data_IF_574009701874
#
_entry.id   IF_574009701874
#
_cell.length_a   1.000
_cell.length_b   1.000
_cell.length_c   1.000
_cell.angle_alpha   90.00
_cell.angle_beta   90.00
_cell.angle_gamma   90.00
#
_symmetry.space_group_name_H-M   'P 1'
#
loop_
_entity.id
_entity.type
_entity.pdbx_description
1 polymer ?
#
# COMPACT_ATOMS: atom_id res chain seq x y z
N UNK A 1 5.43 21.68 -13.44
CA UNK A 1 7.29 21.20 -12.30
C UNK A 1 6.53 19.91 -11.57
N UNK A 2 7.01 18.92 -12.22
CA UNK A 2 7.01 17.69 -11.30
C UNK A 2 7.81 17.51 -10.07
N UNK A 3 8.00 17.71 -8.85
CA UNK A 3 8.33 18.03 -7.67
C UNK A 3 8.81 16.63 -7.37
N UNK A 4 9.85 16.14 -7.37
CA UNK A 4 10.66 15.15 -6.64
C UNK A 4 10.54 15.29 -5.11
N UNK A 5 9.46 14.74 -4.79
CA UNK A 5 9.50 14.90 -3.18
C UNK A 5 10.63 13.30 -2.18
N UNK A 6 11.51 14.60 -2.31
CA UNK A 6 12.39 13.24 -1.38
C UNK A 6 12.29 13.74 0.06
N UNK A 7 11.05 13.42 0.67
CA UNK A 7 10.82 13.54 2.26
C UNK A 7 10.87 12.32 2.55
N UNK A 8 11.56 12.09 3.71
CA UNK A 8 11.42 10.64 4.49
C UNK A 8 10.28 10.67 5.26
N UNK A 9 9.32 11.61 5.81
CA UNK A 9 8.50 11.50 6.43
C UNK A 9 7.46 11.09 6.17
N UNK A 10 7.18 11.04 5.02
CA UNK A 10 6.03 10.80 3.73
C UNK A 10 6.10 8.78 3.66
N UNK A 11 7.19 8.25 3.68
CA UNK A 11 7.12 6.90 3.77
C UNK A 11 6.98 6.65 5.14
N UNK A 12 6.43 5.69 5.61
CA UNK A 12 6.20 5.45 7.53
C UNK A 12 6.51 3.88 6.75
N UNK A 13 7.48 3.13 7.69
CA UNK A 13 8.12 2.46 7.87
C UNK A 13 6.73 1.63 7.78
N UNK A 14 6.51 0.21 7.17
CA UNK A 14 5.06 -0.72 7.81
C UNK A 14 4.60 -1.07 9.13
N UNK A 15 4.27 0.19 9.80
CA UNK A 15 4.08 -0.15 11.44
C UNK A 15 2.60 0.08 11.79
N UNK A 16 2.15 -1.25 12.75
CA UNK A 16 1.06 -2.00 13.60
C UNK A 16 0.26 -0.57 13.42
N UNK A 17 -1.28 -0.81 13.35
CA UNK A 17 -2.54 -0.07 13.53
C UNK A 17 -2.51 -0.82 15.28
N UNK A 18 -1.37 -0.45 16.76
CA UNK A 18 -2.08 -0.91 17.80
C UNK A 18 -3.21 0.30 18.16
N UNK A 19 -3.97 -0.49 18.81
CA UNK A 19 -5.64 -0.33 19.75
C UNK A 19 -5.30 -1.04 20.85
N UNK A 20 -4.80 -0.13 21.92
CA UNK A 20 -5.20 -0.55 23.33
C UNK A 20 -4.92 0.96 24.33
N UNK A 21 -4.97 2.58 23.61
CA UNK A 21 -4.84 3.13 25.31
C UNK A 21 -6.31 3.52 24.82
N UNK A 22 -6.70 2.55 25.79
CA UNK A 22 -8.15 2.89 27.03
C UNK A 22 -8.14 3.05 28.07
N UNK A 23 -6.85 2.50 29.14
CA UNK A 23 -6.83 2.37 30.31
C UNK A 23 -6.06 3.89 30.78
N UNK A 24 -5.04 4.45 29.72
CA UNK A 24 -4.68 5.98 30.50
C UNK A 24 -5.47 7.00 30.28
N UNK A 25 -6.46 6.72 29.65
CA UNK A 25 -7.88 7.63 29.65
C UNK A 25 -8.63 8.03 30.69
N UNK A 26 -8.58 6.71 31.36
CA UNK A 26 -9.36 7.61 32.71
C UNK A 26 -8.69 7.98 33.63
N UNK A 27 -7.64 7.82 34.16
CA UNK A 27 -6.93 8.81 34.85
C UNK A 27 -6.47 10.21 34.41
N UNK A 28 -6.15 10.25 32.85
CA UNK A 28 -6.17 11.39 32.68
C UNK A 28 -7.24 12.29 32.00
N UNK A 29 -8.75 11.93 32.06
CA UNK A 29 -9.80 12.32 31.93
C UNK A 29 -10.17 13.39 33.76
N UNK A 30 -9.37 12.95 34.78
CA UNK A 30 -9.57 13.13 35.93
C UNK A 30 -8.72 15.12 36.20
N UNK A 31 -6.71 14.69 35.53
CA UNK A 31 -6.70 15.85 35.20
C UNK A 31 -6.49 16.64 34.33
N UNK A 32 -7.32 16.38 33.42
CA UNK A 32 -7.57 17.06 32.31
C UNK A 32 -8.85 17.93 32.61
N UNK A 33 -10.03 18.09 33.87
CA UNK A 33 -11.31 18.74 34.06
C UNK A 33 -10.72 19.26 34.81
N UNK A 34 -9.87 19.38 35.82
CA UNK A 34 -9.29 20.24 36.32
C UNK A 34 -8.65 21.32 35.67
N UNK A 35 -7.03 20.98 34.62
CA UNK A 35 -6.91 22.12 33.83
C UNK A 35 -7.58 22.82 33.16
N UNK A 36 -9.17 22.35 32.43
CA UNK A 36 -9.99 22.86 32.00
C UNK A 36 -10.43 24.15 32.65
N UNK A 37 -11.04 24.04 33.91
CA UNK A 37 -11.56 25.19 34.33
C UNK A 37 -10.44 26.62 34.74
N UNK A 38 -9.19 26.29 34.57
CA UNK A 38 -8.43 27.69 34.91
C UNK A 38 -8.20 27.89 33.62
N UNK A 39 -8.10 27.04 32.12
CA UNK A 39 -8.11 27.79 30.70
C UNK A 39 -9.15 28.16 30.41
N UNK A 40 -10.27 28.12 30.53
CA UNK A 40 -11.78 28.51 30.32
C UNK A 40 -11.46 30.13 30.99
N UNK A 41 -10.90 30.44 32.29
CA UNK A 41 -10.65 31.71 32.23
C UNK A 41 -9.92 32.55 31.07
N UNK A 42 -8.81 32.20 30.97
CA UNK A 42 -7.86 33.15 30.62
C UNK A 42 -7.89 32.83 28.60
N UNK A 43 -8.68 32.19 28.27
CA UNK A 43 -9.46 32.21 27.13
C UNK A 43 -10.51 33.21 26.75
N UNK A 44 -11.48 33.71 27.61
CA UNK A 44 -12.00 34.92 27.23
C UNK A 44 -11.97 36.33 26.86
N UNK A 45 -10.41 36.22 27.37
CA UNK A 45 -10.12 37.95 27.18
C UNK A 45 -8.94 38.28 25.77
N UNK A 46 -8.53 36.94 25.43
CA UNK A 46 -7.65 36.90 24.38
C UNK A 46 -7.63 35.53 23.09
N UNK A 47 -7.64 35.58 22.26
CA UNK A 47 -7.65 35.07 20.98
C UNK A 47 -8.77 35.43 20.17
N UNK A 48 -8.35 37.30 19.34
CA UNK A 48 -8.76 37.05 17.93
C UNK A 48 -8.12 36.03 17.50
N UNK A 49 -8.80 34.96 16.94
CA UNK A 49 -8.04 33.79 15.88
C UNK A 49 -8.22 34.10 14.95
N UNK A 50 -6.95 34.80 14.32
CA UNK A 50 -6.34 34.89 12.96
C UNK A 50 -6.38 33.57 12.80
N UNK A 51 -7.34 33.38 11.47
CA UNK A 51 -7.55 31.98 10.66
C UNK A 51 -6.43 31.87 9.40
N UNK A 52 -5.15 31.61 9.97
CA UNK A 52 -4.33 30.95 8.91
C UNK A 52 -4.59 29.85 8.09
N UNK A 53 -5.83 30.17 7.37
CA UNK A 53 -5.79 29.02 5.92
C UNK A 53 -4.72 28.70 5.82
N UNK A 54 -3.69 27.75 6.33
CA UNK A 54 -3.10 27.32 6.06
C UNK A 54 -3.30 26.40 4.51
N UNK A 55 -2.55 26.99 3.17
CA UNK A 55 -3.45 26.60 1.77
C UNK A 55 -2.52 25.11 1.93
N UNK A 56 -3.06 23.92 1.32
CA UNK A 56 -2.41 22.70 1.25
C UNK A 56 -2.33 22.71 -0.50
N UNK A 57 -1.21 22.72 -0.56
CA UNK A 57 -1.29 22.51 -2.38
C UNK A 57 -1.46 20.93 -2.71
N UNK A 58 -2.08 19.91 -3.52
CA UNK A 58 -2.32 19.09 -3.98
C UNK A 58 -0.93 18.16 -4.44
N UNK A 59 -0.76 17.55 -3.92
CA UNK A 59 0.69 16.39 -4.61
C UNK A 59 0.10 14.66 -4.89
N UNK A 60 1.12 14.68 -6.28
CA UNK A 60 0.65 13.28 -6.61
C UNK A 60 2.00 12.87 -6.36
N UNK A 61 2.28 11.69 -6.04
CA UNK A 61 3.17 10.40 -6.00
C UNK A 61 3.04 9.77 -7.16
N UNK A 62 3.91 9.49 -7.63
CA UNK A 62 4.65 8.59 -8.97
C UNK A 62 5.33 7.91 -8.75
N UNK A 63 5.31 6.15 -7.79
CA UNK A 63 6.35 5.53 -7.26
C UNK A 63 7.69 5.23 -8.56
N UNK A 64 8.67 4.98 -8.21
CA UNK A 64 9.64 3.98 -8.85
C UNK A 64 9.26 2.40 -9.64
N UNK A 65 10.11 2.05 -10.53
CA UNK A 65 10.11 0.66 -10.65
C UNK A 65 9.78 -0.18 -9.29
N UNK A 66 9.24 -1.12 -8.98
CA UNK A 66 8.62 -2.07 -8.02
C UNK A 66 7.86 -1.28 -6.76
N UNK A 67 8.12 0.29 -7.08
CA UNK A 67 7.86 0.89 -5.54
C UNK A 67 6.58 0.90 -5.52
N UNK A 68 5.53 0.16 -5.82
CA UNK A 68 4.02 0.05 -5.92
C UNK A 68 3.83 -1.69 -5.80
N UNK A 69 2.61 -2.03 -5.13
CA UNK A 69 1.91 -3.44 -5.37
C UNK A 69 1.86 -3.32 -6.58
N UNK A 70 1.59 -4.80 -7.19
CA UNK A 70 0.95 -5.07 -7.64
C UNK A 70 -0.17 -6.76 -7.40
N UNK A 71 -1.04 -6.72 -8.60
CA UNK A 71 -1.54 -8.16 -8.17
C UNK A 71 -1.67 -8.69 -9.92
N UNK A 72 -2.50 -9.85 -9.63
CA UNK A 72 -2.32 -10.66 -10.98
C UNK A 72 -3.52 -12.05 -10.30
N UNK A 73 -4.33 -12.09 -11.78
CA UNK A 73 -5.31 -13.15 -12.06
C UNK A 73 -4.99 -13.74 -12.90
N UNK A 74 -4.84 -15.57 -12.93
CA UNK A 74 -4.56 -16.73 -13.84
C UNK A 74 -5.62 -16.97 -14.48
N UNK A 75 -5.95 -17.45 -15.32
CA UNK A 75 -7.25 -17.01 -15.63
C UNK A 75 -7.15 -19.00 -16.95
N UNK A 76 -8.16 -19.56 -17.33
CA UNK A 76 -8.31 -21.00 -17.95
C UNK A 76 -7.00 -20.84 -18.57
N UNK A 77 -6.06 -19.99 -19.75
CA UNK A 77 -5.49 -19.98 -20.96
C UNK A 77 -4.30 -20.18 -19.63
N UNK A 78 -4.04 -20.28 -18.94
CA UNK A 78 -2.64 -20.11 -17.99
C UNK A 78 -2.04 -21.70 -17.86
N UNK A 79 -1.02 -21.79 -18.47
CA UNK A 79 -0.47 -23.29 -18.93
C UNK A 79 1.01 -23.32 -17.66
N UNK A 80 0.56 -23.69 -16.75
CA UNK A 80 1.89 -23.70 -16.03
C UNK A 80 3.04 -24.51 -15.93
N UNK A 81 4.47 -24.20 -15.70
CA UNK A 81 5.63 -24.74 -16.28
C UNK A 81 5.77 -26.40 -15.48
N UNK A 82 5.67 -26.06 -14.39
CA UNK A 82 5.94 -27.14 -13.19
C UNK A 82 4.23 -27.14 -12.14
N UNK A 83 4.54 -28.35 -11.81
CA UNK A 83 3.29 -28.50 -10.25
C UNK A 83 3.44 -27.27 -8.99
N UNK A 84 4.57 -26.95 -9.04
CA UNK A 84 4.93 -26.04 -8.04
C UNK A 84 4.25 -24.20 -8.82
N UNK A 85 4.35 -24.46 -10.02
CA UNK A 85 4.05 -23.09 -10.21
C UNK A 85 2.34 -23.04 -10.95
N UNK A 86 1.52 -24.20 -10.87
CA UNK A 86 0.24 -24.06 -11.04
C UNK A 86 -0.50 -24.18 -9.30
N UNK A 87 0.26 -24.27 -8.32
CA UNK A 87 -0.02 -24.65 -6.66
C UNK A 87 -0.29 -22.91 -6.12
N UNK A 88 1.12 -22.49 -6.53
CA UNK A 88 1.55 -21.21 -5.89
C UNK A 88 0.37 -20.11 -6.60
N UNK A 89 0.08 -19.44 -5.68
CA UNK A 89 0.48 -18.90 -4.19
C UNK A 89 -0.90 -19.58 -3.72
N UNK A 90 -1.43 -20.37 -4.02
CA UNK A 90 -2.32 -21.06 -3.41
C UNK A 90 -4.13 -20.14 -3.11
N UNK A 91 -5.43 -21.09 -2.82
CA UNK A 91 -6.18 -20.78 -2.93
C UNK A 91 -6.90 -19.56 -1.85
N UNK A 92 -6.02 -19.88 -0.91
CA UNK A 92 -5.99 -18.76 0.51
C UNK A 92 -5.32 -17.30 0.03
N UNK A 93 -5.00 -17.62 -1.05
CA UNK A 93 -4.23 -16.26 -1.12
C UNK A 93 -4.81 -15.03 -2.06
N UNK A 94 -5.60 -15.90 -2.46
CA UNK A 94 -6.35 -15.18 -3.55
C UNK A 94 -8.12 -14.99 -2.73
N UNK A 95 -7.94 -13.73 -3.86
CA UNK A 95 -9.48 -13.19 -3.34
C UNK A 95 -10.47 -13.97 -3.93
N UNK A 96 -11.64 -12.88 -4.05
CA UNK A 96 -12.89 -14.41 -4.35
C UNK A 96 -13.21 -13.55 -5.95
N UNK A 97 -12.28 -13.18 -6.44
CA UNK A 97 -12.24 -12.52 -8.09
C UNK A 97 -10.77 -13.51 -8.67
N UNK A 98 -10.53 -14.06 -7.80
CA UNK A 98 -9.13 -14.65 -8.06
C UNK A 98 -7.65 -14.08 -8.49
N UNK A 99 -7.94 -12.58 -7.72
CA UNK A 99 -6.63 -12.22 -7.75
C UNK A 99 -5.90 -12.07 -6.26
N UNK A 100 -4.54 -12.32 -6.51
CA UNK A 100 -3.34 -12.02 -5.50
C UNK A 100 -2.28 -11.50 -5.75
N UNK A 101 -1.79 -10.98 -4.24
CA UNK A 101 -0.43 -10.35 -4.95
C UNK A 101 0.79 -10.41 -5.53
N UNK A 102 0.84 -10.20 -6.52
CA UNK A 102 1.89 -11.08 -7.16
C UNK A 102 3.65 -9.97 -7.00
N UNK A 103 3.17 -8.50 -6.87
CA UNK A 103 4.35 -8.11 -6.37
C UNK A 103 3.61 -7.25 -4.91
N UNK A 104 4.37 -7.00 -3.74
CA UNK A 104 5.64 -7.63 -3.59
C UNK A 104 5.53 -8.99 -2.63
N UNK A 105 5.90 -10.17 -2.92
CA UNK A 105 5.68 -11.44 -2.25
C UNK A 105 6.77 -11.78 -1.65
N UNK A 106 7.96 -12.21 -0.77
CA UNK A 106 8.98 -12.42 -0.17
C UNK A 106 9.48 -13.61 -0.92
N UNK A 107 8.52 -14.41 -0.83
CA UNK A 107 8.51 -15.91 -1.62
C UNK A 107 9.22 -16.08 -2.62
N UNK A 108 8.51 -15.03 -3.33
CA UNK A 108 9.10 -14.66 -5.31
C UNK A 108 10.97 -15.08 -5.02
N UNK A 109 11.55 -14.39 -4.16
CA UNK A 109 12.76 -14.65 -3.93
C UNK A 109 13.18 -15.67 -3.93
N UNK A 110 12.40 -16.77 -3.44
CA UNK A 110 12.90 -18.15 -3.28
C UNK A 110 12.54 -19.07 -3.97
N UNK A 111 13.78 -20.10 -4.99
CA UNK A 111 13.63 -21.05 -5.80
C UNK A 111 12.54 -22.09 -4.95
N UNK A 112 11.83 -22.85 -5.84
CA UNK A 112 11.47 -22.62 -6.53
C UNK A 112 10.28 -21.59 -7.65
N UNK A 113 9.63 -20.69 -6.23
CA UNK A 113 8.68 -19.97 -7.00
C UNK A 113 9.56 -18.69 -7.48
N UNK A 114 10.43 -18.31 -7.23
CA UNK A 114 11.38 -17.09 -8.74
C UNK A 114 11.15 -17.84 -9.98
N UNK A 115 10.96 -18.80 -10.17
CA UNK A 115 10.44 -19.19 -11.18
C UNK A 115 9.10 -19.13 -11.93
N UNK A 116 8.07 -19.14 -11.19
CA UNK A 116 7.01 -19.18 -11.03
C UNK A 116 6.96 -17.52 -11.41
N UNK A 117 7.40 -16.84 -10.51
CA UNK A 117 6.67 -15.35 -10.41
C UNK A 117 7.38 -14.76 -11.68
N UNK A 118 8.56 -15.00 -12.37
CA UNK A 118 9.49 -14.50 -13.95
C UNK A 118 8.52 -15.37 -14.90
N UNK A 119 8.22 -16.15 -14.36
CA UNK A 119 6.93 -16.79 -15.94
C UNK A 119 5.75 -15.79 -15.97
N UNK A 120 4.80 -15.39 -15.23
CA UNK A 120 4.18 -14.70 -14.83
C UNK A 120 4.08 -13.38 -15.27
N UNK A 121 5.14 -12.66 -14.77
CA UNK A 121 5.95 -11.34 -14.68
C UNK A 121 6.61 -10.77 -16.38
N UNK A 122 6.45 -12.20 -17.16
CA UNK A 122 7.04 -11.91 -18.16
C UNK A 122 5.74 -11.09 -19.42
N UNK A 123 6.70 -10.23 -19.72
CA UNK A 123 5.64 -9.09 -21.48
C UNK A 123 6.31 -10.15 -22.48
N UNK A 124 5.17 -10.07 -23.34
CA UNK A 124 5.84 -10.31 -24.92
C UNK A 124 5.27 -9.34 -25.43
N UNK A 125 6.40 -9.03 -26.62
CA UNK A 125 6.34 -8.26 -27.14
C UNK A 125 5.55 -8.31 -28.67
N UNK A 126 4.84 -8.13 -29.23
CA UNK A 126 3.97 -7.79 -30.14
C UNK A 126 4.70 -7.17 -31.49
N UNK A 127 5.13 -7.00 -32.79
CA UNK A 127 5.07 -6.42 -33.19
C UNK A 127 4.50 -5.73 -34.49
N UNK A 128 3.48 -6.48 -34.40
CA UNK A 128 2.51 -5.84 -35.42
C UNK A 128 1.77 -4.50 -34.85
N UNK A 129 1.09 -5.01 -33.25
CA UNK A 129 0.87 -3.45 -33.20
C UNK A 129 2.06 -2.40 -31.83
N UNK A 130 3.13 -2.97 -32.47
CA UNK A 130 3.92 -2.39 -31.51
C UNK A 130 4.02 -2.14 -29.91
N UNK A 131 3.31 -3.02 -29.23
CA UNK A 131 2.80 -3.28 -28.08
C UNK A 131 3.13 -4.41 -27.35
N UNK A 132 2.97 -4.07 -26.01
CA UNK A 132 3.40 -5.59 -24.75
C UNK A 132 1.78 -6.00 -24.19
N UNK A 133 1.91 -7.41 -23.99
CA UNK A 133 1.13 -7.84 -23.13
C UNK A 133 1.64 -8.82 -22.32
N UNK A 134 0.52 -9.35 -21.44
CA UNK A 134 0.62 -9.90 -20.22
C UNK A 134 1.40 -11.22 -21.37
N UNK A 135 1.79 -11.88 -20.06
CA UNK A 135 1.97 -13.70 -20.19
C UNK A 135 0.63 -13.93 -20.59
N UNK A 136 0.41 -14.93 -21.29
CA UNK A 136 -0.38 -15.77 -21.55
C UNK A 136 -1.55 -16.33 -20.22
N UNK A 137 -2.82 -16.10 -20.34
CA UNK A 137 -3.62 -16.79 -18.92
C UNK A 137 -3.20 -15.89 -17.82
N UNK A 138 -2.58 -14.44 -17.65
CA UNK A 138 -2.18 -13.83 -16.57
C UNK A 138 -2.61 -12.21 -17.24
N UNK A 139 -3.62 -12.16 -16.09
CA UNK A 139 -4.18 -10.39 -16.21
C UNK A 139 -3.01 -9.87 -14.88
N UNK A 140 -2.69 -8.58 -15.05
CA UNK A 140 -2.23 -8.12 -13.96
C UNK A 140 -2.71 -6.64 -13.50
N UNK A 141 -2.83 -6.15 -12.25
CA UNK A 141 -3.29 -4.72 -11.69
C UNK A 141 -3.00 -4.30 -11.22
N UNK A 142 -2.93 -2.37 -11.23
CA UNK A 142 -2.31 -2.27 -9.75
C UNK A 142 -3.12 -1.56 -8.93
N UNK A 143 -3.65 -1.99 -7.73
CA UNK A 143 -4.39 -2.03 -6.62
C UNK A 143 -4.10 -0.32 -6.18
N UNK A 144 -5.27 -0.45 -5.42
CA UNK A 144 -5.60 1.15 -4.97
C UNK A 144 -5.45 2.61 -5.67
N UNK A 145 -5.26 2.49 -6.77
CA UNK A 145 -5.32 4.08 -7.87
C UNK A 145 -5.97 5.20 -6.66
N UNK A 146 -5.31 6.22 -7.23
CA UNK A 146 -5.48 7.33 -6.61
C UNK A 146 -5.61 7.70 -4.59
N UNK A 147 -5.05 6.28 -4.13
CA UNK A 147 -4.56 6.16 -2.53
C UNK A 147 -2.90 5.90 -2.63
N UNK A 148 -3.01 6.40 -1.02
CA UNK A 148 -1.37 5.68 -1.10
C UNK A 148 -1.03 3.90 -0.16
N UNK A 149 -2.32 3.64 -0.20
CA UNK A 149 -1.80 2.52 0.51
C UNK A 149 -1.30 1.56 -0.40
N UNK A 150 -1.09 1.38 -1.41
CA UNK A 150 -0.20 0.39 -2.27
C UNK A 150 1.35 0.85 -2.81
N UNK A 151 1.87 2.09 -1.74
CA UNK A 151 2.87 2.93 -1.72
C UNK A 151 3.85 2.96 -0.54
N UNK A 152 3.06 2.67 0.31
CA UNK A 152 3.40 2.99 1.74
C UNK A 152 4.13 1.25 2.23
N UNK A 153 3.75 0.60 1.92
CA UNK A 153 4.28 -1.40 2.30
C UNK A 153 4.14 -1.99 0.98
N UNK A 154 5.42 -2.49 0.38
CA UNK A 154 4.70 -3.37 -0.62
C UNK A 154 4.59 -4.54 -0.12
N UNK A 155 4.75 -5.44 1.40
CA UNK A 155 4.63 -6.08 1.68
C UNK A 155 3.86 -6.16 3.00
N UNK A 156 2.70 -5.88 3.69
CA UNK A 156 2.36 -5.65 5.38
C UNK A 156 2.63 -7.18 6.16
N UNK A 157 3.24 -8.43 5.54
CA UNK A 157 3.54 -9.14 6.72
C UNK A 157 4.89 -9.41 6.88
N UNK A 158 5.91 -8.61 6.00
CA UNK A 158 7.22 -8.55 7.23
C UNK A 158 6.86 -7.02 7.64
N UNK A 159 6.39 -7.29 9.17
CA UNK A 159 6.35 -6.09 9.98
C UNK A 159 7.94 -6.48 10.77
#
# INVERSE_FOLDING_TARGET
KFQTLKDPHLIRPCKMHNSSLLFLKLTFLFYYATTTMLHVLCLATSTITSTTTSTLHPIVLVPGNGGNQLEARLTSEYKPSSLICKAYPGPLHKDKEGWYRIWFDPSVLLAPYTKCFAERMMLYYDIDSDDYYNAPGVETRVPHFGSTQSLLCLDPKLK
#
